data_IF_080480078369
#
_entry.id   IF_080480078369
#
_cell.length_a   1.000
_cell.length_b   1.000
_cell.length_c   1.000
_cell.angle_alpha   90.00
_cell.angle_beta   90.00
_cell.angle_gamma   90.00
#
_symmetry.space_group_name_H-M   'P 1'
#
loop_
_entity.id
_entity.type
_entity.pdbx_description
1 polymer ?
#
# COMPACT_ATOMS: atom_id res chain seq x y z
N UNK A 1 37.56 4.08 5.94
CA UNK A 1 37.45 4.50 4.22
C UNK A 1 38.03 3.05 3.66
N UNK A 2 39.18 2.90 3.82
CA UNK A 2 40.07 1.77 2.56
C UNK A 2 39.25 0.32 2.95
N UNK A 3 38.77 0.23 3.97
CA UNK A 3 38.53 -1.22 4.14
C UNK A 3 36.88 -1.65 3.35
N UNK A 4 36.20 -0.27 3.86
CA UNK A 4 34.85 0.36 3.62
C UNK A 4 34.75 0.13 1.50
N UNK A 5 35.69 0.54 0.70
CA UNK A 5 36.01 0.59 -0.28
C UNK A 5 36.34 -1.18 -0.70
N UNK A 6 37.26 -1.65 0.14
CA UNK A 6 37.98 -3.14 -0.43
C UNK A 6 36.45 -3.88 -0.35
N UNK A 7 35.76 -3.70 0.67
CA UNK A 7 34.27 -4.25 0.78
C UNK A 7 33.22 -4.00 -0.39
N UNK A 8 32.78 -3.29 -0.77
CA UNK A 8 32.31 -2.91 -1.82
C UNK A 8 32.61 -2.84 -2.83
N UNK A 9 34.07 -2.86 -3.62
CA UNK A 9 34.53 -3.76 -5.18
C UNK A 9 35.00 -4.92 -4.49
N UNK A 10 35.05 -5.88 -3.52
CA UNK A 10 34.98 -7.37 -3.29
C UNK A 10 33.16 -7.77 -3.96
N UNK A 11 31.86 -6.73 -3.46
CA UNK A 11 30.59 -7.19 -3.57
C UNK A 11 30.60 -6.37 -5.11
N UNK A 12 31.00 -6.11 -5.42
CA UNK A 12 30.41 -5.70 -6.63
C UNK A 12 31.25 -6.69 -7.91
N UNK A 13 32.94 -7.15 -7.11
CA UNK A 13 33.41 -7.89 -8.59
C UNK A 13 32.57 -9.50 -8.52
N UNK A 14 31.83 -9.62 -7.06
CA UNK A 14 31.15 -10.91 -7.03
C UNK A 14 29.48 -11.06 -8.00
N UNK A 15 29.10 -9.72 -7.79
CA UNK A 15 27.99 -9.41 -8.68
C UNK A 15 28.19 -9.60 -9.94
N UNK A 16 29.28 -9.43 -10.25
CA UNK A 16 30.00 -9.37 -12.16
C UNK A 16 30.28 -11.13 -12.12
N UNK A 17 30.80 -12.07 -11.25
CA UNK A 17 30.78 -13.34 -11.42
C UNK A 17 29.29 -14.28 -11.79
N UNK A 18 28.48 -13.92 -11.20
CA UNK A 18 26.69 -14.26 -11.87
C UNK A 18 26.80 -14.50 -13.04
N UNK A 19 27.13 -16.01 -13.83
CA UNK A 19 27.24 -16.33 -14.33
C UNK A 19 25.72 -16.28 -14.66
N UNK A 20 24.58 -15.34 -15.25
CA UNK A 20 23.06 -15.67 -14.94
C UNK A 20 22.54 -16.42 -16.77
N UNK A 21 22.32 -17.64 -16.50
CA UNK A 21 21.47 -17.86 -17.29
C UNK A 21 20.89 -16.56 -18.26
N UNK A 22 21.20 -17.12 -19.68
CA UNK A 22 20.65 -16.26 -20.89
C UNK A 22 18.86 -16.97 -20.37
N UNK A 23 18.32 -16.05 -21.22
CA UNK A 23 16.54 -16.36 -21.56
C UNK A 23 16.46 -17.65 -22.51
N UNK A 24 17.11 -17.67 -23.29
CA UNK A 24 17.02 -18.90 -23.67
C UNK A 24 17.25 -19.99 -23.13
N UNK A 25 18.26 -20.03 -22.64
CA UNK A 25 18.79 -21.49 -21.42
C UNK A 25 17.58 -21.43 -20.58
N UNK A 26 16.70 -20.59 -20.21
CA UNK A 26 15.72 -20.39 -18.99
C UNK A 26 14.81 -21.10 -19.67
N UNK A 27 13.93 -20.73 -21.06
CA UNK A 27 13.29 -21.10 -22.00
C UNK A 27 13.50 -22.83 -22.30
N UNK A 28 14.57 -23.14 -22.15
CA UNK A 28 15.21 -24.51 -22.46
C UNK A 28 14.31 -25.65 -21.77
N UNK A 29 15.03 -25.19 -20.24
CA UNK A 29 15.10 -25.33 -19.05
C UNK A 29 13.28 -25.30 -18.61
N UNK A 30 12.63 -24.47 -18.57
CA UNK A 30 11.32 -24.48 -18.57
C UNK A 30 10.61 -25.58 -19.67
N UNK A 31 10.79 -25.65 -20.97
CA UNK A 31 9.99 -26.90 -21.96
C UNK A 31 10.31 -27.72 -21.46
N UNK A 32 11.84 -28.25 -20.86
CA UNK A 32 12.12 -29.67 -20.48
C UNK A 32 11.21 -30.02 -19.66
N UNK A 33 11.04 -29.38 -18.13
CA UNK A 33 10.24 -29.30 -17.31
C UNK A 33 9.03 -29.74 -17.68
N UNK A 34 7.92 -28.99 -18.65
CA UNK A 34 7.29 -28.86 -18.73
C UNK A 34 6.99 -30.41 -19.65
N UNK A 35 7.97 -30.61 -20.71
CA UNK A 35 7.55 -31.65 -21.62
C UNK A 35 7.71 -33.10 -20.28
N UNK A 36 8.64 -33.41 -19.76
CA UNK A 36 8.41 -34.28 -18.54
C UNK A 36 7.55 -34.18 -17.59
N UNK A 37 7.17 -33.28 -17.18
CA UNK A 37 5.67 -32.93 -16.68
C UNK A 37 4.12 -33.76 -17.20
N UNK A 38 4.23 -33.87 -19.09
CA UNK A 38 3.33 -34.15 -19.59
C UNK A 38 3.24 -35.64 -19.90
N UNK A 39 5.17 -36.10 -20.03
CA UNK A 39 4.98 -36.98 -21.27
C UNK A 39 5.80 -37.94 -20.23
N UNK A 40 6.30 -37.74 -19.24
CA UNK A 40 6.83 -39.06 -18.31
C UNK A 40 7.93 -38.46 -17.82
N UNK A 41 8.69 -39.02 -16.68
CA UNK A 41 10.11 -38.47 -16.08
C UNK A 41 10.93 -39.38 -17.03
N UNK A 42 12.03 -38.24 -17.62
CA UNK A 42 13.18 -38.46 -18.45
C UNK A 42 13.29 -38.34 -19.79
N UNK A 43 11.97 -38.35 -20.32
CA UNK A 43 11.12 -38.08 -21.68
C UNK A 43 12.45 -36.49 -22.35
N UNK A 44 13.35 -36.94 -23.41
CA UNK A 44 14.44 -35.91 -23.94
C UNK A 44 12.87 -35.01 -25.05
N UNK A 45 13.85 -33.98 -25.97
CA UNK A 45 13.15 -33.16 -26.84
C UNK A 45 12.82 -34.43 -28.05
N UNK A 46 14.09 -35.06 -28.52
CA UNK A 46 14.33 -35.98 -29.32
C UNK A 46 13.23 -36.95 -29.49
N UNK A 47 12.97 -37.73 -28.12
CA UNK A 47 12.41 -38.36 -27.98
C UNK A 47 10.35 -37.97 -27.91
N UNK A 48 10.07 -37.14 -27.30
CA UNK A 48 9.13 -36.00 -27.85
C UNK A 48 8.48 -35.91 -29.06
N UNK A 49 9.56 -35.51 -30.24
CA UNK A 49 9.14 -35.29 -31.36
C UNK A 49 9.41 -36.66 -32.17
N UNK A 50 10.34 -37.61 -31.73
CA UNK A 50 10.42 -38.74 -32.32
C UNK A 50 11.62 -38.91 -33.43
N UNK A 51 13.00 -38.01 -32.95
CA UNK A 51 13.63 -37.70 -34.18
C UNK A 51 15.20 -38.49 -33.24
N UNK A 52 16.48 -38.59 -33.95
CA UNK A 52 17.41 -38.86 -33.14
C UNK A 52 17.98 -37.88 -32.81
N UNK A 53 19.07 -37.70 -31.56
CA UNK A 53 19.90 -37.05 -31.23
C UNK A 53 20.93 -36.36 -32.66
N UNK A 54 21.35 -37.08 -33.25
CA UNK A 54 22.35 -36.86 -34.43
C UNK A 54 21.51 -36.82 -35.86
N UNK A 55 20.31 -36.28 -35.99
CA UNK A 55 19.42 -36.14 -36.80
C UNK A 55 19.34 -34.90 -37.98
N UNK A 56 19.41 -34.59 -38.83
CA UNK A 56 19.41 -33.91 -39.68
C UNK A 56 18.75 -32.91 -39.71
N UNK A 57 18.49 -31.41 -39.97
CA UNK A 57 17.80 -30.78 -39.97
C UNK A 57 16.39 -31.20 -40.86
N UNK A 58 16.21 -31.80 -41.58
CA UNK A 58 15.00 -32.28 -42.44
C UNK A 58 14.46 -33.24 -42.37
N UNK A 59 15.34 -34.17 -41.55
CA UNK A 59 14.84 -35.47 -40.68
C UNK A 59 13.86 -34.86 -39.39
N UNK A 60 14.48 -33.82 -38.76
CA UNK A 60 14.02 -33.11 -37.70
C UNK A 60 12.31 -32.70 -38.53
N UNK A 61 12.31 -31.97 -39.61
CA UNK A 61 11.17 -31.31 -40.16
C UNK A 61 10.07 -32.43 -40.92
N UNK A 62 10.66 -33.61 -41.18
CA UNK A 62 9.77 -34.60 -41.28
C UNK A 62 9.06 -34.93 -40.19
N UNK A 63 10.20 -35.37 -39.10
CA UNK A 63 9.70 -36.01 -37.49
C UNK A 63 8.21 -34.93 -37.23
N UNK A 64 8.72 -33.63 -37.19
CA UNK A 64 8.04 -32.60 -36.97
C UNK A 64 6.19 -32.90 -37.49
N UNK A 65 6.30 -32.76 -38.75
CA UNK A 65 5.13 -33.17 -39.92
C UNK A 65 4.20 -34.20 -39.48
N UNK A 66 4.84 -35.49 -39.16
CA UNK A 66 4.37 -36.76 -38.72
C UNK A 66 3.96 -36.88 -37.72
N UNK A 67 4.73 -36.09 -36.06
CA UNK A 67 4.04 -35.99 -35.01
C UNK A 67 2.61 -34.53 -34.64
N UNK A 68 3.08 -33.24 -35.46
CA UNK A 68 2.20 -32.37 -35.94
C UNK A 68 0.90 -33.35 -36.22
N UNK A 69 0.65 -34.10 -37.16
CA UNK A 69 -0.43 -34.40 -37.49
C UNK A 69 -1.19 -35.44 -37.15
N UNK A 70 -0.75 -36.51 -35.63
CA UNK A 70 -1.11 -36.99 -34.69
C UNK A 70 -1.32 -36.32 -33.91
N UNK A 71 -1.02 -35.17 -33.39
CA UNK A 71 -1.34 -34.21 -32.11
C UNK A 71 -1.76 -33.26 -31.87
N UNK A 72 -2.46 -32.99 -33.57
CA UNK A 72 -3.42 -31.85 -33.92
C UNK A 72 -4.38 -31.50 -32.97
N UNK A 73 -5.02 -30.69 -32.20
CA UNK A 73 -5.97 -30.68 -31.28
C UNK A 73 -7.45 -31.16 -31.57
N UNK A 74 -7.56 -30.68 -32.75
CA UNK A 74 -9.15 -31.54 -33.70
C UNK A 74 -9.21 -32.48 -33.51
N UNK A 75 -7.53 -33.32 -34.00
CA UNK A 75 -8.38 -34.59 -34.31
C UNK A 75 -7.86 -35.36 -32.95
N UNK A 76 -7.24 -35.03 -32.27
CA UNK A 76 -7.51 -35.16 -30.48
C UNK A 76 -9.17 -35.18 -29.73
N UNK A 77 -9.10 -34.31 -30.14
CA UNK A 77 -10.11 -34.04 -29.39
C UNK A 77 -11.56 -34.92 -30.65
N UNK A 78 -11.51 -35.25 -31.68
CA UNK A 78 -12.34 -35.81 -32.73
C UNK A 78 -12.28 -37.80 -31.91
N UNK A 79 -10.91 -38.28 -31.51
CA UNK A 79 -10.42 -38.86 -31.08
C UNK A 79 -11.19 -39.11 -29.52
N UNK A 80 -10.84 -38.55 -29.02
CA UNK A 80 -11.49 -38.25 -27.44
C UNK A 80 -13.21 -38.51 -27.61
N UNK A 81 -14.06 -37.60 -28.29
CA UNK A 81 -15.55 -37.78 -29.07
C UNK A 81 -15.52 -38.85 -29.24
N UNK A 82 -14.91 -39.92 -30.02
CA UNK A 82 -15.40 -41.07 -30.51
C UNK A 82 -15.25 -42.24 -28.98
N UNK A 83 -13.67 -41.75 -28.51
CA UNK A 83 -13.67 -43.13 -27.53
C UNK A 83 -14.35 -42.80 -26.25
N UNK A 84 -14.68 -41.73 -26.05
CA UNK A 84 -16.11 -41.39 -24.88
C UNK A 84 -17.74 -41.95 -25.32
N UNK A 85 -17.79 -42.01 -26.60
CA UNK A 85 -18.99 -42.24 -27.23
C UNK A 85 -19.66 -43.23 -27.01
N UNK A 86 -18.49 -44.37 -27.02
CA UNK A 86 -18.69 -46.15 -27.01
C UNK A 86 -19.37 -46.30 -25.34
N UNK A 87 -18.85 -45.17 -24.58
CA UNK A 87 -19.01 -46.09 -22.81
C UNK A 87 -19.92 -44.65 -21.97
N UNK A 88 -19.61 -43.43 -22.46
CA UNK A 88 -20.65 -41.95 -22.27
C UNK A 88 -20.37 -41.05 -22.98
N UNK A 89 -21.46 -39.93 -23.42
CA UNK A 89 -21.17 -38.86 -23.90
C UNK A 89 -20.58 -38.10 -23.30
N UNK A 90 -19.33 -37.54 -23.55
CA UNK A 90 -18.45 -36.49 -22.86
C UNK A 90 -19.32 -35.46 -22.51
N UNK A 91 -19.23 -34.54 -21.55
CA UNK A 91 -19.68 -33.13 -21.32
C UNK A 91 -18.59 -32.13 -21.98
N UNK A 92 -19.31 -31.60 -22.27
CA UNK A 92 -19.01 -30.28 -23.08
C UNK A 92 -17.75 -29.23 -22.47
N UNK A 93 -17.21 -29.49 -21.80
CA UNK A 93 -16.34 -28.93 -20.18
C UNK A 93 -15.32 -29.91 -20.55
N UNK A 94 -15.35 -31.02 -20.56
CA UNK A 94 -14.27 -32.20 -20.61
C UNK A 94 -13.75 -32.02 -21.77
N UNK A 95 -14.79 -32.00 -23.09
CA UNK A 95 -14.46 -32.07 -24.61
C UNK A 95 -13.38 -30.79 -24.64
N UNK A 96 -13.80 -29.09 -23.74
CA UNK A 96 -12.65 -28.30 -24.34
C UNK A 96 -11.65 -28.29 -22.88
N UNK A 97 -11.91 -29.19 -21.91
CA UNK A 97 -10.30 -29.66 -21.24
C UNK A 97 -9.81 -30.30 -22.03
N UNK A 98 -9.97 -31.71 -22.91
CA UNK A 98 -9.05 -32.57 -23.56
C UNK A 98 -8.64 -31.54 -24.73
N UNK A 99 -9.58 -30.71 -25.48
CA UNK A 99 -8.98 -29.93 -26.60
C UNK A 99 -7.92 -29.03 -26.04
N UNK A 100 -8.24 -28.57 -24.84
CA UNK A 100 -7.18 -27.53 -24.18
C UNK A 100 -5.72 -27.84 -24.07
N UNK A 101 -5.49 -29.25 -23.15
CA UNK A 101 -4.77 -30.10 -23.34
C UNK A 101 -3.63 -30.69 -24.15
N UNK A 102 -4.60 -31.13 -25.32
CA UNK A 102 -4.20 -31.21 -26.80
C UNK A 102 -3.65 -29.58 -27.74
N UNK A 103 -4.01 -28.64 -27.33
CA UNK A 103 -3.57 -27.55 -27.78
C UNK A 103 -2.09 -26.91 -26.79
N UNK A 104 -2.35 -27.03 -25.84
CA UNK A 104 -1.34 -26.62 -24.97
C UNK A 104 0.10 -27.98 -24.98
N UNK A 105 0.24 -28.99 -25.78
CA UNK A 105 0.77 -30.04 -26.36
C UNK A 105 1.38 -29.91 -27.10
N UNK A 106 0.10 -29.57 -28.38
CA UNK A 106 1.00 -28.50 -29.78
C UNK A 106 1.60 -27.94 -29.65
N UNK A 107 1.59 -26.61 -28.73
CA UNK A 107 2.44 -25.47 -28.81
C UNK A 107 3.58 -26.11 -27.97
N UNK A 108 3.95 -26.78 -27.46
CA UNK A 108 5.35 -27.05 -27.16
C UNK A 108 5.85 -28.28 -27.42
N UNK A 109 5.04 -28.89 -28.52
CA UNK A 109 5.61 -29.32 -30.05
C UNK A 109 6.64 -28.54 -31.22
N UNK A 110 5.53 -27.27 -31.30
CA UNK A 110 6.19 -25.97 -32.09
C UNK A 110 7.17 -25.67 -31.29
N UNK A 111 7.41 -24.95 -30.12
CA UNK A 111 8.65 -24.63 -29.41
C UNK A 111 9.73 -25.43 -29.61
N UNK A 112 9.25 -26.91 -29.14
CA UNK A 112 10.53 -28.28 -28.77
C UNK A 112 11.42 -27.70 -30.46
N UNK A 113 10.55 -28.06 -31.66
CA UNK A 113 10.87 -27.74 -32.67
C UNK A 113 11.97 -27.02 -33.62
N UNK A 114 11.30 -25.63 -32.83
CA UNK A 114 12.22 -24.02 -33.35
C UNK A 114 13.12 -24.63 -32.54
N UNK A 115 13.26 -24.76 -31.45
CA UNK A 115 14.57 -25.36 -30.82
C UNK A 115 15.89 -25.78 -31.41
N UNK A 116 15.28 -26.76 -31.75
CA UNK A 116 15.90 -28.11 -32.42
C UNK A 116 16.33 -27.74 -33.91
N UNK A 117 15.45 -27.17 -34.73
CA UNK A 117 15.43 -26.48 -35.65
C UNK A 117 16.97 -25.42 -35.19
N UNK A 118 16.99 -24.73 -34.60
CA UNK A 118 17.82 -23.01 -34.25
C UNK A 118 19.06 -23.27 -33.74
N UNK A 119 19.78 -22.55 -33.34
CA UNK A 119 21.16 -22.39 -32.30
C UNK A 119 20.81 -23.01 -30.50
N UNK A 120 19.22 -23.00 -30.15
CA UNK A 120 18.64 -23.64 -29.30
C UNK A 120 19.39 -25.08 -29.10
N UNK A 121 19.85 -25.84 -30.28
CA UNK A 121 19.67 -27.11 -30.21
C UNK A 121 21.17 -27.74 -29.46
N UNK A 122 22.35 -26.84 -29.88
CA UNK A 122 23.39 -26.79 -29.23
C UNK A 122 23.42 -26.64 -28.02
N UNK A 123 22.85 -25.54 -27.47
CA UNK A 123 22.62 -25.48 -25.63
C UNK A 123 21.85 -26.72 -25.58
N UNK A 124 21.29 -26.97 -25.90
CA UNK A 124 20.12 -28.51 -25.46
C UNK A 124 21.15 -29.48 -25.14
N UNK A 125 21.83 -29.48 -26.59
CA UNK A 125 22.69 -30.96 -26.43
C UNK A 125 23.97 -30.69 -25.33
N UNK A 126 24.40 -29.49 -24.94
CA UNK A 126 25.10 -29.10 -24.12
C UNK A 126 24.52 -29.86 -22.40
N UNK A 127 23.72 -28.80 -22.14
CA UNK A 127 22.80 -29.18 -21.04
C UNK A 127 22.26 -31.08 -21.15
N UNK A 128 22.15 -31.67 -21.97
CA UNK A 128 22.19 -33.44 -21.93
C UNK A 128 22.96 -33.98 -22.02
N UNK A 129 24.43 -33.27 -22.24
CA UNK A 129 25.47 -34.21 -22.15
C UNK A 129 26.16 -34.19 -20.53
N UNK A 130 26.13 -32.72 -20.04
CA UNK A 130 26.76 -32.34 -18.88
C UNK A 130 25.64 -32.31 -17.63
N UNK A 131 24.47 -32.57 -17.93
CA UNK A 131 23.34 -31.98 -17.32
C UNK A 131 22.26 -31.09 -16.79
N UNK A 132 21.39 -30.90 -16.43
CA UNK A 132 20.34 -29.74 -16.44
C UNK A 132 20.58 -29.16 -14.97
N UNK A 133 20.52 -27.82 -14.90
CA UNK A 133 20.51 -27.24 -13.44
C UNK A 133 19.22 -27.80 -12.37
N UNK A 134 19.28 -27.57 -11.73
CA UNK A 134 18.34 -27.84 -10.54
C UNK A 134 17.82 -26.74 -9.87
N UNK A 135 18.35 -25.12 -9.64
CA UNK A 135 17.59 -24.41 -9.78
C UNK A 135 18.49 -23.40 -10.76
N UNK A 136 16.84 -22.69 -11.28
CA UNK A 136 16.54 -22.28 -12.45
C UNK A 136 17.10 -20.61 -12.78
N UNK A 137 17.21 -20.16 -11.28
CA UNK A 137 17.63 -18.71 -10.67
C UNK A 137 16.32 -18.24 -10.27
N UNK A 138 15.96 -16.79 -10.51
CA UNK A 138 14.98 -15.97 -9.78
C UNK A 138 13.75 -15.49 -10.67
N UNK A 139 14.06 -15.48 -12.07
CA UNK A 139 13.14 -15.60 -13.59
C UNK A 139 11.60 -16.43 -12.97
N UNK A 140 11.57 -17.54 -12.61
CA UNK A 140 10.51 -18.54 -12.43
C UNK A 140 9.65 -17.80 -11.06
N UNK A 141 10.16 -17.55 -10.35
CA UNK A 141 9.54 -17.04 -9.19
C UNK A 141 8.65 -15.33 -9.93
N UNK A 142 8.92 -14.23 -10.95
CA UNK A 142 8.79 -12.91 -11.16
C UNK A 142 7.87 -13.30 -12.38
N UNK A 143 8.38 -14.64 -13.05
CA UNK A 143 7.16 -14.73 -13.95
C UNK A 143 5.70 -15.27 -13.34
N UNK A 144 5.33 -15.84 -12.60
CA UNK A 144 4.51 -16.81 -11.40
C UNK A 144 3.64 -15.59 -10.93
N UNK A 145 4.42 -15.06 -10.37
CA UNK A 145 3.97 -13.75 -9.18
C UNK A 145 2.88 -12.82 -10.24
N UNK A 146 1.49 -13.01 -9.90
CA UNK A 146 0.82 -12.33 -10.49
C UNK A 146 0.00 -11.68 -8.80
N UNK A 147 0.83 -10.35 -8.56
CA UNK A 147 -0.06 -9.64 -7.43
C UNK A 147 -1.25 -9.71 -7.63
N UNK A 148 -2.40 -10.17 -6.91
CA UNK A 148 -3.72 -10.29 -6.62
C UNK A 148 -4.34 -9.06 -5.80
N UNK A 149 -5.45 -8.94 -5.89
CA UNK A 149 -6.26 -7.61 -5.46
C UNK A 149 -5.98 -7.14 -4.08
N UNK A 150 -5.64 -8.65 -2.94
CA UNK A 150 -5.72 -8.20 -1.59
C UNK A 150 -3.76 -8.01 -1.31
N UNK A 151 -2.89 -8.12 -2.41
CA UNK A 151 -1.18 -7.71 -2.06
C UNK A 151 -1.34 -6.69 -2.46
N UNK A 152 -2.09 -6.36 -3.72
CA UNK A 152 -2.21 -4.47 -3.61
C UNK A 152 -2.30 -3.97 -2.79
N UNK A 153 -3.76 -3.85 -1.95
CA UNK A 153 -4.68 -3.23 -1.30
C UNK A 153 -3.55 -3.18 -0.08
N UNK A 154 -2.92 -4.60 0.65
CA UNK A 154 -2.17 -4.51 1.71
C UNK A 154 -0.94 -3.91 1.53
N UNK A 155 -0.78 -3.55 0.04
CA UNK A 155 0.77 -2.29 -0.39
C UNK A 155 0.43 -1.09 -0.05
N UNK A 156 -0.70 -1.12 -1.17
CA UNK A 156 -1.16 0.26 -0.76
C UNK A 156 -1.33 1.07 0.65
N UNK A 157 -2.05 0.31 1.44
CA UNK A 157 -2.89 0.54 2.65
C UNK A 157 -0.60 0.68 3.81
N UNK A 158 -0.02 -0.36 3.69
CA UNK A 158 1.18 0.36 4.27
C UNK A 158 1.84 1.39 3.50
N UNK A 159 2.20 1.29 2.48
CA UNK A 159 2.42 2.72 1.73
C UNK A 159 1.96 4.26 1.82
N UNK A 160 0.51 4.27 1.39
CA UNK A 160 -0.54 5.23 1.71
C UNK A 160 -0.78 5.98 3.56
N UNK A 161 -1.23 4.59 3.91
CA UNK A 161 -1.15 4.82 5.78
C UNK A 161 -0.50 4.46 6.48
N UNK A 162 0.49 4.30 6.34
CA UNK A 162 2.10 4.33 7.00
C UNK A 162 2.68 5.60 6.56
N UNK A 163 3.61 5.49 5.36
CA UNK A 163 4.35 6.80 4.81
C UNK A 163 3.76 7.99 4.37
N UNK A 164 2.73 7.60 3.59
CA UNK A 164 2.10 8.92 3.28
C UNK A 164 1.34 9.80 4.87
N UNK A 165 0.47 8.81 5.30
CA UNK A 165 -0.26 9.65 6.21
C UNK A 165 0.51 10.62 7.38
N UNK A 166 2.29 9.32 7.14
CA UNK A 166 3.02 10.11 8.64
C UNK A 166 3.53 11.72 7.91
N UNK A 167 3.87 11.64 6.65
CA UNK A 167 4.37 13.12 6.45
C UNK A 167 3.16 13.97 6.22
N UNK A 168 1.91 13.51 6.71
CA UNK A 168 0.93 14.38 6.59
C UNK A 168 0.96 14.65 7.90
N UNK A 169 0.85 14.04 8.79
CA UNK A 169 0.77 14.29 10.14
C UNK A 169 1.97 15.16 10.53
N UNK A 170 3.19 15.19 10.24
CA UNK A 170 4.28 15.63 10.32
C UNK A 170 4.11 17.34 9.86
N UNK A 171 3.82 17.08 8.25
CA UNK A 171 3.61 18.33 7.68
C UNK A 171 2.48 19.15 8.80
N UNK A 172 1.76 18.75 8.76
CA UNK A 172 0.28 19.33 10.21
C UNK A 172 1.29 20.05 11.43
N UNK A 173 2.33 19.04 12.07
CA UNK A 173 2.20 19.65 13.39
C UNK A 173 3.58 20.47 12.83
N UNK A 174 4.41 20.39 11.91
CA UNK A 174 5.27 21.39 10.94
C UNK A 174 4.94 22.48 11.32
N UNK A 175 3.46 22.57 10.34
CA UNK A 175 2.70 23.84 10.16
C UNK A 175 2.34 24.96 11.40
N UNK A 176 1.39 23.97 12.20
CA UNK A 176 1.10 24.43 13.33
C UNK A 176 1.95 25.49 14.09
N UNK A 177 3.34 24.62 14.44
CA UNK A 177 4.20 24.74 15.58
C UNK A 177 4.82 26.29 14.66
N UNK A 178 4.98 26.48 13.14
CA UNK A 178 5.44 27.43 12.38
C UNK A 178 4.55 28.71 12.78
N UNK A 179 2.92 28.44 12.80
CA UNK A 179 1.81 29.42 13.00
C UNK A 179 1.97 29.70 14.87
N UNK A 180 1.95 28.95 15.44
CA UNK A 180 2.08 29.56 17.12
C UNK A 180 3.60 30.21 17.37
N UNK A 181 4.38 29.67 16.71
CA UNK A 181 5.72 30.42 17.39
C UNK A 181 5.76 32.15 16.42
N UNK A 182 5.06 31.73 15.16
CA UNK A 182 4.44 33.77 14.51
C UNK A 182 3.98 34.74 15.39
N UNK A 183 2.58 33.67 15.94
CA UNK A 183 1.98 34.28 16.89
C UNK A 183 2.35 34.85 18.09
N UNK A 184 2.91 33.75 18.43
CA UNK A 184 4.19 34.30 19.99
C UNK A 184 4.95 35.76 19.79
N UNK A 185 5.84 35.38 18.77
CA UNK A 185 6.99 36.46 17.95
C UNK A 185 6.02 37.93 17.64
N UNK A 186 5.33 37.72 17.14
CA UNK A 186 3.79 38.97 17.08
C UNK A 186 3.52 39.69 18.50
N UNK A 187 2.73 38.58 18.89
CA UNK A 187 2.65 39.25 20.03
C UNK A 187 3.65 39.93 21.60
N UNK A 188 5.16 39.79 21.14
CA UNK A 188 5.70 39.86 21.95
C UNK A 188 6.28 41.23 21.12
N UNK A 189 6.40 41.27 19.53
CA UNK A 189 7.24 42.44 19.17
C UNK A 189 6.29 43.74 19.39
N UNK A 190 4.70 43.71 19.32
CA UNK A 190 3.76 44.20 19.62
C UNK A 190 4.14 45.21 21.12
N UNK A 191 4.05 44.41 21.77
CA UNK A 191 4.59 44.57 23.40
C UNK A 191 6.03 45.65 24.05
N UNK A 192 6.52 45.10 23.32
CA UNK A 192 7.86 45.35 23.56
C UNK A 192 8.44 46.81 22.73
N UNK A 193 7.47 46.86 21.26
CA UNK A 193 7.83 48.10 20.01
C UNK A 193 7.23 49.49 20.55
N UNK A 194 5.81 49.32 21.21
CA UNK A 194 5.38 50.16 21.86
C UNK A 194 6.17 50.91 23.22
N UNK A 195 6.65 49.89 24.01
CA UNK A 195 7.99 50.37 25.26
C UNK A 195 9.07 50.86 24.86
N UNK A 196 9.57 51.43 23.56
CA UNK A 196 10.61 52.52 23.61
C UNK A 196 10.44 53.84 24.46
N UNK A 197 11.05 54.00 25.52
CA UNK A 197 11.00 55.39 26.14
C UNK A 197 11.98 56.31 25.63
N UNK A 198 11.63 57.20 24.52
CA UNK A 198 12.43 57.96 23.90
C UNK A 198 12.61 58.19 22.46
N UNK A 199 11.41 57.94 21.90
CA UNK A 199 11.23 57.88 20.37
C UNK A 199 9.88 59.26 20.01
N UNK A 200 9.46 59.27 21.05
CA UNK A 200 8.50 60.43 21.12
C UNK A 200 9.06 61.96 21.38
N UNK A 201 9.27 62.47 20.46
CA UNK A 201 9.51 63.83 19.77
C UNK A 201 10.68 64.47 18.69
N UNK A 202 9.17 64.24 17.31
CA UNK A 202 9.56 64.97 16.40
C UNK A 202 8.61 65.64 15.83
N UNK A 203 8.03 66.96 15.99
CA UNK A 203 6.39 67.47 15.76
C UNK A 203 7.27 68.50 14.16
N UNK A 204 6.25 67.55 13.07
CA UNK A 204 6.70 68.18 11.71
C UNK A 204 6.87 67.12 10.36
N UNK A 205 5.39 66.59 10.46
CA UNK A 205 5.61 66.04 8.87
C UNK A 205 3.65 66.06 8.84
N UNK A 206 2.92 66.88 9.04
CA UNK A 206 2.08 67.31 8.28
C UNK A 206 2.14 67.21 7.04
N UNK A 207 2.52 66.76 5.61
CA UNK A 207 1.84 66.70 4.63
C UNK A 207 0.49 66.41 4.01
N UNK A 208 0.05 67.39 3.67
CA UNK A 208 -1.62 67.16 3.15
C UNK A 208 -1.40 66.09 1.98
N UNK A 209 -2.90 65.63 2.10
CA UNK A 209 -3.14 64.97 0.78
C UNK A 209 -2.97 65.41 -0.59
N UNK A 210 -2.47 64.33 -1.70
CA UNK A 210 -2.94 64.89 -2.91
C UNK A 210 -4.00 63.13 -3.32
N UNK A 211 -4.81 63.36 -3.76
CA UNK A 211 -5.60 62.45 -4.67
C UNK A 211 -4.86 62.12 -5.71
N UNK A 212 -5.25 60.61 -5.92
CA UNK A 212 -4.70 60.18 -7.11
C UNK A 212 -2.99 59.86 -7.50
N UNK A 213 -2.61 58.63 -7.91
CA UNK A 213 -1.70 57.88 -8.51
C UNK A 213 -1.52 56.56 -8.20
N UNK A 214 -2.03 55.64 -9.15
CA UNK A 214 -2.20 54.54 -9.47
C UNK A 214 -0.92 53.47 -8.74
N UNK A 215 -1.46 52.08 -8.54
CA UNK A 215 -1.11 51.07 -8.41
C UNK A 215 0.54 50.67 -9.13
N UNK A 216 1.24 50.22 -9.12
CA UNK A 216 2.64 49.90 -9.70
C UNK A 216 2.56 48.63 -9.17
N UNK A 217 2.27 47.38 -10.00
CA UNK A 217 2.07 46.00 -9.86
C UNK A 217 3.86 46.00 -10.40
N UNK A 218 4.85 45.49 -8.82
CA UNK A 218 5.97 45.37 -9.56
C UNK A 218 6.08 43.94 -10.04
N UNK A 219 7.11 43.91 -10.99
CA UNK A 219 6.95 42.61 -11.98
C UNK A 219 8.33 41.48 -11.15
N UNK A 220 7.31 40.04 -11.43
CA UNK A 220 8.18 39.66 -10.24
C UNK A 220 9.74 38.99 -10.82
N UNK A 221 9.84 40.15 -11.80
CA UNK A 221 11.39 39.75 -11.97
C UNK A 221 12.62 40.57 -11.00
N UNK A 222 11.85 41.91 -10.65
CA UNK A 222 12.62 42.50 -9.79
C UNK A 222 12.81 41.84 -8.54
N UNK A 223 11.97 41.17 -7.79
CA UNK A 223 11.92 40.78 -6.88
C UNK A 223 13.17 39.45 -6.42
N UNK A 224 13.28 38.49 -7.66
CA UNK A 224 14.41 37.62 -7.37
C UNK A 224 15.41 38.18 -7.39
N UNK A 225 15.91 39.90 -8.02
CA UNK A 225 17.04 40.71 -7.66
C UNK A 225 17.43 41.06 -5.99
N UNK A 226 16.51 41.29 -6.19
CA UNK A 226 16.50 41.77 -4.56
C UNK A 226 16.81 41.06 -3.74
N UNK A 227 16.24 39.49 -3.65
CA UNK A 227 16.74 38.58 -2.79
C UNK A 227 17.93 37.98 -3.18
N UNK A 228 18.30 38.31 -4.44
CA UNK A 228 19.98 37.98 -4.28
C UNK A 228 21.12 38.60 -3.74
N UNK A 229 20.59 39.77 -4.16
CA UNK A 229 21.70 40.45 -3.25
C UNK A 229 21.91 40.56 -2.00
N UNK A 230 20.46 40.08 -1.13
CA UNK A 230 20.28 39.75 0.20
C UNK A 230 21.24 38.19 0.43
N UNK A 231 22.07 37.70 -0.12
CA UNK A 231 22.12 36.17 0.21
C UNK A 231 23.71 36.23 0.07
N UNK A 232 24.29 37.18 -0.36
CA UNK A 232 25.96 37.39 -0.05
C UNK A 232 26.41 37.19 1.04
N UNK A 233 25.64 38.30 2.11
CA UNK A 233 26.24 38.48 3.53
C UNK A 233 25.88 37.01 4.47
N UNK A 234 26.85 36.10 5.19
CA UNK A 234 26.17 35.22 5.75
C UNK A 234 26.92 34.00 6.01
N UNK A 235 27.56 33.02 6.18
CA UNK A 235 28.09 31.71 6.43
C UNK A 235 28.40 32.04 7.62
N UNK A 236 28.57 31.03 8.43
CA UNK A 236 28.22 30.53 9.58
C UNK A 236 29.21 30.65 11.14
N UNK A 237 29.35 30.90 12.01
CA UNK A 237 30.18 30.42 13.38
C UNK A 237 29.16 29.82 14.37
N UNK A 238 29.67 29.15 14.85
CA UNK A 238 29.05 27.82 15.90
C UNK A 238 29.29 28.59 17.30
N UNK A 239 27.87 28.29 17.74
CA UNK A 239 28.42 28.59 19.20
C UNK A 239 27.40 27.65 20.01
N UNK A 240 27.89 26.47 20.70
CA UNK A 240 27.53 25.84 22.10
C UNK A 240 25.83 25.89 22.47
N UNK A 241 25.15 24.47 22.37
CA UNK A 241 24.19 23.74 22.78
C UNK A 241 23.87 24.30 24.46
N UNK A 242 22.99 25.30 25.08
CA UNK A 242 22.88 24.78 26.67
C UNK A 242 20.71 24.40 26.63
N UNK A 243 21.15 23.41 27.17
CA UNK A 243 19.40 22.77 27.64
C UNK A 243 19.13 23.76 28.30
N UNK A 244 17.37 24.02 28.57
CA UNK A 244 16.46 24.43 29.67
C UNK A 244 16.42 23.66 30.43
N UNK A 245 16.68 23.33 31.98
CA UNK A 245 16.03 22.55 32.88
C UNK A 245 14.57 23.11 32.99
N UNK A 246 13.46 22.20 33.57
CA UNK A 246 12.45 22.01 33.77
C UNK A 246 11.95 22.75 34.67
N UNK A 247 11.26 24.38 34.86
CA UNK A 247 10.80 25.27 35.85
C UNK A 247 9.55 24.73 35.90
N UNK A 248 8.72 24.37 37.16
CA UNK A 248 7.49 24.08 37.71
C UNK A 248 6.80 25.98 37.77
N UNK A 249 5.68 25.59 37.54
CA UNK A 249 4.90 26.72 37.98
C UNK A 249 5.22 27.82 38.90
N UNK A 250 5.31 28.94 38.49
CA UNK A 250 5.04 30.20 39.31
C UNK A 250 3.92 30.78 38.31
N UNK A 251 2.84 31.04 39.21
CA UNK A 251 1.90 32.38 38.57
C UNK A 251 2.38 33.45 38.49
N UNK A 252 2.46 34.13 37.74
CA UNK A 252 2.86 35.70 37.51
C UNK A 252 2.41 36.74 38.02
N UNK A 253 2.27 37.25 39.05
CA UNK A 253 1.61 38.58 39.25
C UNK A 253 2.56 39.63 38.41
N UNK A 254 1.89 39.90 37.79
CA UNK A 254 2.51 40.87 36.96
C UNK A 254 1.58 41.84 36.21
N UNK A 255 1.87 43.13 35.38
CA UNK A 255 0.74 43.44 34.98
C UNK A 255 0.36 42.91 33.55
N UNK A 256 -0.54 42.51 33.03
CA UNK A 256 -1.14 41.31 31.89
C UNK A 256 -1.25 42.77 30.53
N UNK A 257 -0.74 42.53 29.37
CA UNK A 257 -0.83 43.55 28.80
C UNK A 257 -1.60 42.71 27.48
N UNK A 258 -3.09 43.80 26.89
CA UNK A 258 -3.62 42.50 25.85
C UNK A 258 -3.70 43.49 24.63
N UNK A 259 -3.28 42.40 23.37
CA UNK A 259 -2.99 42.55 22.28
C UNK A 259 -4.19 41.83 21.11
N UNK A 260 -4.34 42.73 20.82
CA UNK A 260 -5.73 42.11 19.46
C UNK A 260 -4.92 41.46 18.44
N UNK A 261 -4.77 40.67 17.91
CA UNK A 261 -4.12 39.94 16.32
C UNK A 261 -4.83 40.53 15.40
N UNK A 262 -4.52 40.23 13.97
CA UNK A 262 -5.00 40.27 12.67
C UNK A 262 -6.48 39.86 12.55
N UNK A 263 -6.72 38.73 13.66
CA UNK A 263 -7.59 37.83 13.68
C UNK A 263 -8.77 37.98 14.31
N UNK A 264 -9.09 39.31 15.46
CA UNK A 264 -9.65 39.33 16.40
C UNK A 264 -9.87 38.73 17.22
N UNK A 265 -8.33 38.22 17.67
CA UNK A 265 -7.97 37.08 19.05
C UNK A 265 -7.53 37.94 20.52
N UNK A 266 -7.62 38.05 21.22
CA UNK A 266 -7.37 38.81 22.40
C UNK A 266 -5.77 37.91 22.73
N UNK A 267 -4.59 38.33 22.70
CA UNK A 267 -3.82 38.04 23.03
C UNK A 267 -3.12 38.69 24.11
N UNK A 268 -3.03 38.26 25.65
CA UNK A 268 -2.68 38.48 26.94
C UNK A 268 -1.10 37.94 26.64
N UNK A 269 0.07 39.11 27.04
CA UNK A 269 1.52 39.00 27.30
C UNK A 269 1.64 39.36 28.94
N UNK A 270 2.32 38.36 28.94
CA UNK A 270 2.63 38.73 30.74
C UNK A 270 4.61 39.66 30.76
N UNK A 271 4.52 39.71 31.85
CA UNK A 271 5.81 40.69 32.02
C UNK A 271 6.96 39.40 31.87
N UNK A 272 7.02 38.54 32.07
CA UNK A 272 8.10 37.00 31.58
C UNK A 272 7.99 36.90 30.30
N UNK A 273 6.81 37.40 29.30
CA UNK A 273 7.18 37.71 27.90
C UNK A 273 6.13 36.10 27.53
N UNK A 274 5.53 35.33 28.26
CA UNK A 274 4.86 34.10 28.57
C UNK A 274 3.81 34.70 27.30
N UNK A 275 2.94 34.11 26.33
CA UNK A 275 1.72 34.59 25.49
C UNK A 275 0.50 33.47 25.85
N UNK A 276 -0.48 34.31 26.37
CA UNK A 276 -1.79 33.77 26.38
C UNK A 276 -2.93 34.15 25.42
N UNK A 277 -3.98 33.03 25.28
CA UNK A 277 -4.92 33.53 24.09
C UNK A 277 -6.39 33.61 24.91
N UNK A 278 -6.71 34.64 25.33
CA UNK A 278 -8.29 34.68 25.61
C UNK A 278 -9.04 33.81 25.19
N UNK A 279 -9.74 32.81 25.21
CA UNK A 279 -11.03 32.29 24.50
C UNK A 279 -12.26 32.48 25.21
N UNK A 280 -13.41 33.25 25.15
CA UNK A 280 -14.40 32.85 25.15
C UNK A 280 -15.13 31.75 25.34
N UNK A 281 -15.56 30.71 26.29
CA UNK A 281 -15.85 29.30 26.28
C UNK A 281 -17.44 29.65 26.09
N UNK A 282 -18.39 28.64 25.49
CA UNK A 282 -19.86 29.02 25.44
C UNK A 282 -20.90 29.25 26.60
N UNK A 283 -20.12 29.15 27.89
CA UNK A 283 -20.65 29.62 29.23
C UNK A 283 -20.25 31.48 29.45
N UNK A 284 -19.33 31.65 28.36
CA UNK A 284 -19.41 33.57 28.84
C UNK A 284 -17.76 33.67 29.57
N UNK A 285 -17.52 32.56 29.96
CA UNK A 285 -16.13 32.70 30.74
C UNK A 285 -15.02 32.77 29.54
N UNK A 286 -14.14 33.73 30.19
CA UNK A 286 -12.70 34.07 29.26
C UNK A 286 -11.55 33.16 30.49
N UNK A 287 -11.16 32.00 29.09
CA UNK A 287 -10.12 31.40 29.42
C UNK A 287 -8.87 31.59 28.90
N UNK A 288 -8.13 31.83 29.93
CA UNK A 288 -5.99 32.02 29.06
C UNK A 288 -5.89 31.35 29.19
N UNK A 289 -5.72 30.43 27.81
CA UNK A 289 -4.96 28.81 27.42
C UNK A 289 -3.15 29.81 26.80
N UNK A 290 -2.47 28.83 27.76
CA UNK A 290 -1.04 29.77 27.39
C UNK A 290 -0.69 28.98 26.14
N UNK A 291 0.07 30.14 24.83
CA UNK A 291 0.26 29.47 23.76
C UNK A 291 2.05 29.20 23.73
N UNK A 292 2.25 27.94 23.87
CA UNK A 292 3.88 27.18 23.75
C UNK A 292 3.98 26.73 22.61
N UNK A 293 4.54 26.92 21.92
CA UNK A 293 5.20 26.48 20.61
C UNK A 293 5.91 24.93 20.56
N UNK A 294 6.39 24.65 22.63
CA UNK A 294 7.24 23.51 22.47
C UNK A 294 6.22 22.02 23.08
N UNK A 295 4.43 22.76 23.28
CA UNK A 295 4.02 21.65 23.49
C UNK A 295 2.99 20.79 22.63
N UNK A 296 3.12 21.08 21.54
CA UNK A 296 2.96 20.53 20.36
C UNK A 296 3.13 19.19 20.54
N UNK A 297 3.01 17.81 20.83
CA UNK A 297 3.66 16.57 20.30
C UNK A 297 3.51 16.12 19.24
N UNK A 298 5.06 15.66 19.18
CA UNK A 298 5.90 15.81 17.75
C UNK A 298 5.00 13.89 17.24
N UNK A 299 4.57 14.06 15.88
CA UNK A 299 3.51 12.52 15.67
C UNK A 299 4.69 11.84 15.23
N UNK A 300 4.11 10.67 16.14
CA UNK A 300 4.91 9.64 16.04
C UNK A 300 4.46 8.25 15.46
N UNK A 301 5.49 7.35 14.76
CA UNK A 301 4.63 6.54 13.29
C UNK A 301 3.96 5.67 14.11
N UNK A 302 3.39 5.47 15.58
CA UNK A 302 2.15 4.78 16.07
C UNK A 302 0.74 5.34 15.24
N UNK A 303 1.23 7.04 15.81
CA UNK A 303 -0.10 7.83 14.97
C UNK A 303 -0.66 7.62 13.96
N UNK A 304 0.21 6.93 12.93
CA UNK A 304 -0.63 6.41 11.27
C UNK A 304 -1.42 5.70 11.46
N UNK A 305 -2.30 5.98 10.40
CA UNK A 305 -3.35 4.79 10.30
C UNK A 305 -2.78 3.14 9.66
N UNK A 306 -1.64 3.07 9.73
CA UNK A 306 -1.25 1.31 9.75
C UNK A 306 -0.84 0.78 11.25
N UNK A 307 -1.10 1.65 12.15
CA UNK A 307 -0.72 1.15 13.44
C UNK A 307 -2.06 1.44 14.22
N UNK A 308 -2.68 2.51 13.82
CA UNK A 308 -4.04 2.58 14.83
C UNK A 308 -5.29 1.72 14.08
N UNK A 309 -5.62 1.77 12.66
CA UNK A 309 -6.78 1.04 12.36
C UNK A 309 -6.72 -0.33 12.57
N UNK A 310 -5.57 -1.10 12.62
CA UNK A 310 -5.74 -2.37 12.54
C UNK A 310 -6.35 -2.70 14.41
N UNK A 311 -5.69 -1.71 15.34
CA UNK A 311 -5.98 -1.83 16.43
C UNK A 311 -7.23 -1.39 16.82
N UNK A 312 -7.73 -0.62 16.35
CA UNK A 312 -9.19 -0.23 16.63
C UNK A 312 -10.71 -1.53 16.07
N UNK A 313 -9.79 -1.90 14.72
CA UNK A 313 -10.57 -2.74 14.44
C UNK A 313 -10.04 -4.22 15.18
N UNK A 314 -9.45 -4.51 15.28
CA UNK A 314 -9.15 -5.50 16.32
C UNK A 314 -10.33 -5.20 17.91
N UNK A 315 -10.30 -4.63 18.37
CA UNK A 315 -10.62 -3.67 19.59
C UNK A 315 -12.55 -3.99 19.59
N UNK A 316 -12.76 -2.79 18.24
CA UNK A 316 -14.31 -3.23 17.68
C UNK A 316 -14.51 -4.41 17.25
N UNK A 317 -13.55 -5.79 16.90
CA UNK A 317 -14.24 -7.24 16.73
C UNK A 317 -14.10 -7.36 18.41
N UNK A 318 -13.35 -7.57 19.16
CA UNK A 318 -13.35 -8.05 20.28
C UNK A 318 -14.10 -7.50 21.33
N UNK A 319 -14.73 -6.33 21.39
CA UNK A 319 -16.23 -6.44 22.20
C UNK A 319 -17.12 -6.85 21.35
N UNK A 320 -17.26 -6.85 20.69
CA UNK A 320 -18.56 -7.22 19.95
C UNK A 320 -18.82 -9.01 20.39
N UNK A 321 -17.45 -9.78 20.14
CA UNK A 321 -17.75 -10.72 20.96
C UNK A 321 -17.32 -11.12 22.09
N UNK A 322 -16.89 -10.07 23.08
CA UNK A 322 -17.76 -9.98 24.46
C UNK A 322 -18.51 -10.02 25.10
N UNK A 323 -19.39 -8.88 24.65
CA UNK A 323 -20.70 -8.50 24.47
C UNK A 323 -21.83 -10.01 24.40
N UNK A 324 -21.59 -10.79 23.84
CA UNK A 324 -22.46 -12.05 23.79
C UNK A 324 -22.12 -13.24 24.43
N UNK A 325 -21.29 -12.85 25.57
CA UNK A 325 -21.19 -13.98 26.99
C UNK A 325 -22.54 -13.28 28.04
N UNK A 326 -23.51 -13.74 28.41
CA UNK A 326 -24.19 -12.74 29.61
C UNK A 326 -23.90 -13.49 30.37
N UNK A 327 -23.84 -12.51 31.72
CA UNK A 327 -23.74 -12.85 32.88
C UNK A 327 -24.61 -13.23 33.33
N UNK A 328 -24.37 -14.67 33.79
CA UNK A 328 -24.91 -15.29 34.92
C UNK A 328 -24.93 -14.94 36.18
N UNK A 329 -25.96 -13.73 36.41
CA UNK A 329 -26.15 -13.37 38.11
C UNK A 329 -26.95 -14.39 38.94
N UNK A 330 -25.57 -14.79 39.60
CA UNK A 330 -25.63 -16.12 40.29
C UNK A 330 -26.94 -15.27 41.50
N UNK A 331 -28.27 -16.11 42.06
CA UNK A 331 -29.17 -15.78 42.62
C UNK A 331 -28.70 -16.88 44.02
N UNK A 332 -28.74 -16.36 45.27
CA UNK A 332 -28.22 -16.84 46.59
C UNK A 332 -29.53 -17.71 47.04
N UNK A 333 -29.14 -18.77 47.60
CA UNK A 333 -29.69 -19.58 48.61
C UNK A 333 -31.38 -20.25 48.81
N UNK A 334 -31.02 -21.48 48.80
CA UNK A 334 -31.43 -22.58 49.78
C UNK A 334 -32.91 -23.35 49.56
N UNK A 335 -32.73 -24.58 49.99
CA UNK A 335 -33.99 -25.53 49.90
C UNK A 335 -34.40 -25.98 48.87
N UNK A 336 -34.48 -27.77 48.81
CA UNK A 336 -33.77 -28.84 49.52
C UNK A 336 -33.79 -30.47 48.70
N UNK A 337 -32.92 -30.85 49.46
CA UNK A 337 -32.51 -32.38 49.62
C UNK A 337 -33.79 -33.34 48.87
N UNK A 338 -33.31 -34.09 47.77
CA UNK A 338 -33.32 -35.94 47.61
C UNK A 338 -32.69 -36.28 46.58
N UNK A 339 -31.98 -36.94 46.82
CA UNK A 339 -31.47 -38.05 45.63
C UNK A 339 -32.12 -39.07 46.20
N UNK A 340 -32.06 -40.60 45.59
CA UNK A 340 -31.41 -41.00 43.96
C UNK A 340 -31.87 -41.46 42.90
N UNK A 341 -31.32 -41.56 41.82
CA UNK A 341 -30.73 -42.75 41.02
C UNK A 341 -31.64 -43.22 40.07
N UNK A 342 -31.35 -43.98 38.89
CA UNK A 342 -31.62 -44.65 37.93
C UNK A 342 -31.88 -44.50 36.52
N UNK A 343 -30.87 -45.03 35.58
CA UNK A 343 -30.95 -45.79 34.21
C UNK A 343 -31.79 -45.50 33.61
N UNK A 344 -31.12 -45.40 32.24
CA UNK A 344 -31.01 -46.12 31.02
C UNK A 344 -32.91 -45.63 30.29
N UNK A 345 -33.41 -45.45 28.62
CA UNK A 345 -33.47 -46.26 27.92
C UNK A 345 -34.24 -45.48 27.12
N UNK A 346 -33.50 -45.37 25.16
CA UNK A 346 -33.94 -45.50 23.82
C UNK A 346 -35.38 -45.05 23.74
N UNK A 347 -35.35 -44.52 22.35
CA UNK A 347 -36.04 -44.45 21.26
C UNK A 347 -37.36 -44.15 21.49
N UNK A 348 -37.42 -42.68 20.75
CA UNK A 348 -38.60 -43.65 19.65
C UNK A 348 -38.44 -41.94 18.76
N UNK A 349 -38.69 -42.23 17.60
CA UNK A 349 -38.91 -41.51 16.29
C UNK A 349 -39.90 -40.79 16.36
N UNK A 350 -40.38 -39.47 15.77
CA UNK A 350 -41.57 -38.92 14.81
C UNK A 350 -41.31 -37.91 13.96
N UNK A 351 -41.80 -37.93 12.96
CA UNK A 351 -41.22 -37.41 11.59
C UNK A 351 -41.91 -36.25 11.41
N UNK A 352 -41.22 -35.03 10.42
CA UNK A 352 -41.92 -33.96 9.75
C UNK A 352 -43.53 -33.11 10.52
N UNK A 353 -42.79 -31.85 10.71
CA UNK A 353 -43.27 -30.67 9.88
C UNK A 353 -42.37 -29.57 8.99
N UNK A 354 -42.54 -29.45 7.95
CA UNK A 354 -42.17 -28.38 7.29
C UNK A 354 -42.54 -27.22 6.68
N UNK A 355 -42.49 -25.63 7.98
CA UNK A 355 -42.75 -24.65 6.98
C UNK A 355 -41.78 -23.62 7.03
N UNK A 356 -41.49 -23.20 5.95
CA UNK A 356 -40.64 -22.06 5.40
C UNK A 356 -41.83 -20.72 5.60
N UNK A 357 -41.41 -19.60 6.04
CA UNK A 357 -41.95 -18.20 5.58
C UNK A 357 -41.41 -17.91 4.81
N UNK A 358 -41.99 -17.19 3.51
CA UNK A 358 -41.13 -16.89 2.09
C UNK A 358 -41.54 -15.57 2.78
N UNK A 359 -40.39 -13.98 2.03
CA UNK A 359 -40.51 -12.73 2.51
C UNK A 359 -41.21 -11.41 1.80
N UNK A 360 -42.01 -11.11 2.93
CA UNK A 360 -42.68 -9.20 2.88
C UNK A 360 -41.68 -8.50 2.31
N UNK A 361 -41.38 -8.19 0.97
CA UNK A 361 -40.77 -6.99 0.10
C UNK A 361 -41.90 -6.04 0.22
N UNK A 362 -40.82 -4.76 0.69
CA UNK A 362 -41.80 -3.53 0.21
C UNK A 362 -40.47 -2.53 -0.84
N UNK A 363 -41.29 -2.62 -1.81
CA UNK A 363 -40.53 -2.06 -3.42
C UNK A 363 -39.95 -0.51 -3.00
N UNK A 364 -39.33 -0.33 -3.97
CA UNK A 364 -38.50 0.77 -4.00
C UNK A 364 -38.21 1.14 -6.24
N UNK A 365 -39.14 1.98 -6.96
CA UNK A 365 -39.62 1.73 -8.11
C UNK A 365 -37.96 2.58 -9.06
N UNK A 366 -37.21 1.53 -9.68
CA UNK A 366 -36.62 2.37 -10.63
C UNK A 366 -37.20 2.50 -12.46
N UNK A 367 -37.24 3.55 -12.63
CA UNK A 367 -37.57 4.08 -13.69
C UNK A 367 -36.71 4.11 -15.11
N UNK A 368 -36.90 3.27 -16.12
CA UNK A 368 -36.51 3.36 -16.85
C UNK A 368 -37.34 3.84 -18.37
N UNK A 369 -36.83 4.64 -18.85
CA UNK A 369 -37.30 5.45 -19.85
C UNK A 369 -36.59 4.58 -21.26
N UNK A 370 -37.54 4.50 -22.27
CA UNK A 370 -37.82 4.45 -23.86
C UNK A 370 -38.74 5.03 -24.57
N UNK A 371 -38.37 6.03 -25.87
CA UNK A 371 -39.11 6.57 -27.10
C UNK A 371 -38.14 5.97 -28.16
N UNK A 372 -38.58 4.88 -28.47
CA UNK A 372 -39.29 4.98 -30.06
C UNK A 372 -38.83 5.65 -31.05
N UNK A 373 -38.15 4.79 -31.62
CA UNK A 373 -37.84 4.68 -33.48
C UNK A 373 -39.47 5.56 -34.20
N UNK A 374 -39.00 6.64 -35.17
CA UNK A 374 -39.77 6.93 -35.84
C UNK A 374 -39.33 6.53 -37.50
N UNK A 375 -40.79 6.04 -37.93
CA UNK A 375 -40.71 5.57 -39.77
C UNK A 375 -40.99 7.14 -39.93
N UNK A 376 -40.44 7.71 -41.41
CA UNK A 376 -41.10 8.22 -42.06
C UNK A 376 -39.87 8.16 -43.02
#
# INVERSE_FOLDING_TARGET
MKILCFILCYFTSFISINASWSKEDQEVFRLRDEVEASEGAGVTFYDFLGAKPLANQDEINKAYRQRSRVLHPDKVKQQFITSQSSNKKPTKAEIKAAAQAASDRFARLGIVANILRGPGRERYDHFLNYGFPKWKGTGYYYARFRPGLGSVLVGLFIFVGGAGHWIVLYLSWKRRKEFISSYVTYARHAVFSETIPGLDKLPGATQAIPESAEVQLVNRRQRRMQEKDGKKEKKPKSSRIHKPAVTATADPCGPKKRVVAENGKILVVDSTGNVYLEQTDEEGENQEILLEPNELIRPTVFDTALCRLPIWAYSSISNRFTQLAPVKEVDDGKFSVDSPAVTSSDNDCDALEIVNPVPNGTTTKTIRRKKSRKVR
#
